data_IF_821472479302
#
_entry.id   IF_821472479302
#
_cell.length_a   1.000
_cell.length_b   1.000
_cell.length_c   1.000
_cell.angle_alpha   90.00
_cell.angle_beta   90.00
_cell.angle_gamma   90.00
#
_symmetry.space_group_name_H-M   'P 1'
#
loop_
_entity.id
_entity.type
_entity.pdbx_description
1 polymer ?
#
# COMPACT_ATOMS: atom_id res chain seq x y z
N UNK A 1 7.01 -37.28 5.65
CA UNK A 1 7.13 -36.17 6.70
C UNK A 1 6.42 -35.45 5.15
N UNK A 2 5.85 -34.54 5.21
CA UNK A 2 5.33 -33.00 4.17
C UNK A 2 5.12 -32.06 5.10
N UNK A 3 5.65 -30.99 4.64
CA UNK A 3 6.03 -29.49 5.08
C UNK A 3 5.31 -28.30 4.23
N UNK A 4 4.43 -27.79 4.75
CA UNK A 4 4.29 -26.91 3.43
C UNK A 4 4.64 -25.15 3.88
N UNK A 5 5.15 -24.98 2.93
CA UNK A 5 6.08 -23.53 3.10
C UNK A 5 4.76 -22.76 2.04
N UNK A 6 4.46 -21.45 2.78
CA UNK A 6 3.92 -20.63 2.31
C UNK A 6 4.63 -18.99 2.51
N UNK A 7 5.41 -18.45 1.00
CA UNK A 7 6.41 -17.60 0.84
C UNK A 7 5.14 -16.00 0.94
N UNK A 8 5.08 -15.15 1.45
CA UNK A 8 4.60 -13.94 0.23
C UNK A 8 4.82 -13.49 -1.11
N UNK A 9 3.97 -13.43 -1.89
CA UNK A 9 4.39 -12.95 -2.85
C UNK A 9 5.13 -11.47 -2.97
N UNK A 10 6.36 -11.28 -3.43
CA UNK A 10 7.04 -10.34 -3.07
C UNK A 10 7.65 -10.23 -5.06
N UNK A 11 8.17 -9.11 -5.28
CA UNK A 11 8.72 -8.40 -6.45
C UNK A 11 9.87 -7.83 -6.16
N UNK A 12 10.99 -7.78 -6.76
CA UNK A 12 11.93 -7.11 -7.20
C UNK A 12 12.79 -6.83 -8.27
N UNK A 13 13.25 -5.47 -8.47
CA UNK A 13 13.31 -4.81 -10.02
C UNK A 13 13.49 -3.37 -9.72
N UNK A 14 14.19 -2.86 -10.61
CA UNK A 14 13.95 -1.10 -10.52
C UNK A 14 12.31 -0.76 -11.47
N UNK A 15 11.37 -1.76 -12.30
CA UNK A 15 10.63 -1.30 -12.36
C UNK A 15 9.34 -2.12 -11.66
N UNK A 16 9.73 -2.64 -10.51
CA UNK A 16 8.28 -3.43 -9.07
C UNK A 16 7.34 -2.80 -9.38
N UNK A 17 7.11 -1.14 -9.28
CA UNK A 17 6.27 -0.56 -8.97
C UNK A 17 5.15 -0.81 -10.46
N UNK A 18 5.46 -0.75 -11.44
CA UNK A 18 4.37 -0.94 -12.38
C UNK A 18 3.97 -1.93 -12.64
N UNK A 19 4.60 -3.25 -11.25
CA UNK A 19 3.35 -4.71 -11.59
C UNK A 19 2.41 -4.34 -10.14
N UNK A 20 2.33 -3.43 -9.37
CA UNK A 20 1.66 -3.12 -8.07
C UNK A 20 -0.31 -3.50 -9.01
N UNK A 21 -0.41 -3.09 -10.24
CA UNK A 21 -1.90 -3.14 -10.51
C UNK A 21 -1.82 -4.54 -10.89
N UNK A 22 -1.17 -5.63 -11.17
CA UNK A 22 -0.97 -6.51 -11.87
C UNK A 22 -0.92 -7.55 -9.94
N UNK A 23 -0.06 -7.53 -9.03
CA UNK A 23 -0.44 -8.22 -7.83
C UNK A 23 -2.07 -7.74 -6.90
N UNK A 24 -2.44 -6.46 -7.27
CA UNK A 24 -3.15 -5.86 -6.33
C UNK A 24 -4.66 -6.23 -6.82
N UNK A 25 -5.00 -6.24 -8.09
CA UNK A 25 -5.91 -6.99 -8.93
C UNK A 25 -6.82 -8.15 -8.03
N UNK A 26 -6.37 -8.83 -7.33
CA UNK A 26 -6.98 -9.98 -6.12
C UNK A 26 -7.74 -9.48 -5.14
N UNK A 27 -7.20 -8.10 -4.47
CA UNK A 27 -7.63 -7.41 -3.65
C UNK A 27 -8.50 -6.30 -3.47
N UNK A 28 -8.71 -5.67 -4.39
CA UNK A 28 -9.58 -4.55 -5.03
C UNK A 28 -9.00 -3.76 -5.74
N UNK A 29 -9.71 -2.49 -5.76
CA UNK A 29 -9.27 -1.03 -6.98
C UNK A 29 -8.98 0.21 -6.04
N UNK A 30 -9.37 0.05 -4.71
CA UNK A 30 -8.91 1.35 -3.48
C UNK A 30 -8.16 0.74 -2.99
N UNK A 31 -6.72 1.40 -2.74
CA UNK A 31 -5.66 1.86 -1.84
C UNK A 31 -5.45 2.80 -1.33
N UNK A 32 -5.31 2.93 0.03
CA UNK A 32 -4.69 4.07 0.99
C UNK A 32 -2.97 3.49 0.89
N UNK A 33 -2.50 4.48 1.09
CA UNK A 33 -0.80 4.74 1.51
C UNK A 33 -0.06 5.36 2.57
N UNK A 34 0.22 4.26 3.77
CA UNK A 34 0.52 4.36 4.72
C UNK A 34 1.91 4.50 5.09
N UNK A 35 2.36 5.74 5.28
CA UNK A 35 4.05 5.58 5.39
C UNK A 35 4.31 6.53 6.61
N UNK A 36 6.29 6.76 6.79
CA UNK A 36 6.51 8.07 7.35
C UNK A 36 6.63 9.02 5.85
N UNK A 37 7.14 10.74 6.59
CA UNK A 37 7.07 11.59 5.62
C UNK A 37 7.83 11.59 4.33
N UNK A 38 9.42 10.96 4.85
CA UNK A 38 10.71 10.78 4.28
C UNK A 38 9.86 9.47 2.86
N UNK A 39 9.19 8.57 3.48
CA UNK A 39 9.36 7.45 2.59
C UNK A 39 7.60 7.86 1.74
N UNK A 40 7.53 8.49 1.82
CA UNK A 40 6.28 9.17 0.90
C UNK A 40 6.56 10.30 0.08
N UNK A 41 7.72 10.82 0.72
CA UNK A 41 8.14 12.12 -0.21
C UNK A 41 8.98 11.35 -1.48
N UNK A 42 9.62 10.19 -1.59
CA UNK A 42 10.55 9.26 -2.51
C UNK A 42 9.73 8.53 -2.75
N UNK A 43 8.76 7.69 -2.64
CA UNK A 43 8.05 6.58 -3.47
C UNK A 43 6.92 7.45 -3.78
N UNK A 44 6.22 8.10 -3.58
CA UNK A 44 4.92 8.90 -3.80
C UNK A 44 4.24 9.47 -5.69
N UNK A 45 5.39 9.37 -6.23
CA UNK A 45 5.73 9.83 -7.79
C UNK A 45 5.60 8.39 -8.62
N UNK A 46 6.64 7.73 -8.03
CA UNK A 46 6.80 5.98 -8.60
C UNK A 46 5.75 5.67 -8.28
N UNK A 47 5.01 5.43 -7.12
CA UNK A 47 3.75 4.37 -7.00
C UNK A 47 2.48 5.11 -7.95
N UNK A 48 2.13 6.49 -8.27
CA UNK A 48 1.66 7.17 -8.96
C UNK A 48 1.39 6.90 -10.43
N UNK A 49 2.79 7.23 -10.44
CA UNK A 49 3.19 6.57 -11.85
C UNK A 49 2.80 4.90 -12.28
N UNK A 50 3.71 4.09 -11.41
CA UNK A 50 3.49 2.58 -11.02
C UNK A 50 1.91 2.07 -11.50
N UNK A 51 1.03 3.11 -11.12
CA UNK A 51 -0.88 2.76 -11.17
C UNK A 51 -0.98 3.45 -12.10
N UNK A 52 -0.23 4.35 -12.88
CA UNK A 52 -0.82 4.83 -14.24
C UNK A 52 -1.69 4.42 -15.16
N UNK A 53 -2.82 4.48 -15.67
CA UNK A 53 -3.52 3.51 -16.78
C UNK A 53 -3.96 2.15 -16.34
N UNK A 54 -3.82 1.91 -15.31
CA UNK A 54 -4.81 0.82 -14.46
C UNK A 54 -6.12 1.06 -13.75
N UNK A 55 -6.96 0.36 -13.64
CA UNK A 55 -8.43 0.35 -12.50
C UNK A 55 -8.01 1.03 -10.93
N UNK A 56 -6.99 0.61 -10.52
CA UNK A 56 -6.22 1.00 -9.53
C UNK A 56 -6.10 2.43 -9.20
N UNK A 57 -6.79 2.81 -7.87
CA UNK A 57 -6.96 3.96 -7.28
C UNK A 57 -6.04 4.31 -6.09
N UNK A 58 -5.69 4.99 -5.53
CA UNK A 58 -4.93 5.29 -4.48
C UNK A 58 -5.98 6.30 -4.07
N UNK A 59 -6.22 6.17 -2.64
CA UNK A 59 -7.77 7.27 -2.12
C UNK A 59 -6.63 8.31 -1.43
N UNK A 60 -5.46 8.01 -0.70
CA UNK A 60 -5.01 8.97 0.37
C UNK A 60 -3.63 8.35 0.27
N UNK A 61 -2.57 9.75 0.98
CA UNK A 61 -1.06 9.51 1.15
C UNK A 61 -1.08 9.67 2.62
N UNK A 62 -1.25 9.00 3.78
CA UNK A 62 -1.37 9.07 5.20
C UNK A 62 -0.17 9.51 5.83
N UNK A 63 0.01 9.68 7.09
CA UNK A 63 0.98 10.13 7.68
C UNK A 63 0.97 9.03 8.78
N UNK A 64 1.85 8.11 9.18
CA UNK A 64 1.35 7.13 10.16
C UNK A 64 1.85 8.18 11.45
N UNK A 65 2.59 8.64 11.69
CA UNK A 65 2.24 9.75 13.25
C UNK A 65 3.98 9.11 13.62
N UNK A 66 5.15 9.23 12.98
CA UNK A 66 6.12 8.80 13.54
C UNK A 66 6.70 7.74 14.23
N UNK A 67 6.00 7.68 15.01
CA UNK A 67 6.07 6.13 15.92
C UNK A 67 4.79 4.90 16.18
N UNK A 68 5.07 3.84 15.86
CA UNK A 68 4.37 2.23 16.30
C UNK A 68 3.43 2.71 17.54
N UNK A 69 2.31 3.00 17.46
CA UNK A 69 1.96 3.42 19.14
C UNK A 69 0.69 3.08 18.76
N UNK A 70 -0.54 2.46 20.00
CA UNK A 70 -1.67 2.58 19.59
C UNK A 70 -2.67 3.68 19.55
N UNK A 71 -2.01 4.98 19.71
CA UNK A 71 -2.97 5.91 19.18
C UNK A 71 -2.91 6.38 17.84
N UNK A 72 -1.33 5.84 17.32
CA UNK A 72 -1.63 6.07 15.66
C UNK A 72 -2.40 5.29 15.05
N UNK A 73 -2.04 4.13 15.83
CA UNK A 73 -2.80 2.85 14.63
C UNK A 73 -4.79 3.19 15.08
N UNK A 74 -5.06 3.64 16.12
CA UNK A 74 -6.81 3.91 16.39
C UNK A 74 -7.20 5.20 15.62
N UNK A 75 -6.12 6.10 15.14
CA UNK A 75 -6.21 6.73 13.87
C UNK A 75 -6.18 6.48 12.91
N UNK A 76 -5.74 5.60 12.20
CA UNK A 76 -5.81 4.83 11.10
C UNK A 76 -6.99 4.12 11.45
N UNK A 77 -7.31 3.35 12.08
CA UNK A 77 -8.29 2.49 11.90
C UNK A 77 -10.15 3.62 12.04
N UNK A 78 -9.64 4.58 12.50
CA UNK A 78 -10.81 5.33 12.32
C UNK A 78 -10.99 6.71 11.60
N UNK A 79 -9.76 6.20 10.64
CA UNK A 79 -9.94 7.24 9.26
C UNK A 79 -10.64 7.03 8.07
N UNK A 80 -11.44 7.75 7.65
CA UNK A 80 -12.69 7.34 6.38
C UNK A 80 -11.87 6.96 5.55
N UNK A 81 -10.84 7.15 5.07
CA UNK A 81 -10.25 6.80 3.42
C UNK A 81 -9.58 5.19 3.71
N UNK A 82 -9.18 5.23 4.88
CA UNK A 82 -8.69 4.01 5.25
C UNK A 82 -10.17 3.14 5.26
N UNK A 83 -11.11 3.06 5.86
CA UNK A 83 -11.95 2.10 6.02
C UNK A 83 -12.67 1.86 4.75
N UNK A 84 -12.57 2.91 3.71
CA UNK A 84 -13.38 2.75 2.13
C UNK A 84 -11.90 1.83 1.18
N UNK A 85 -10.58 1.68 2.00
CA UNK A 85 -9.92 1.39 1.13
C UNK A 85 -10.23 -0.27 0.80
N UNK A 86 -9.52 -1.13 0.02
CA UNK A 86 -10.09 -2.77 -0.07
C UNK A 86 -8.57 -2.77 0.11
N UNK A 87 -7.66 -2.04 0.12
CA UNK A 87 -6.26 -1.91 -0.18
C UNK A 87 -5.19 -1.15 1.14
N UNK A 88 -4.39 -1.62 2.06
CA UNK A 88 -2.90 -0.63 2.40
C UNK A 88 -1.92 -0.64 2.28
#
# INVERSE_FOLDING_TARGET
>A
MSYNVCLPNYSIGADCYKEIPYFARYYGKKAVVIGGKTAMSKAKDALLEGIAGSDLKILDFIWYGGDSTYENGNALIANETVQQADII
#
